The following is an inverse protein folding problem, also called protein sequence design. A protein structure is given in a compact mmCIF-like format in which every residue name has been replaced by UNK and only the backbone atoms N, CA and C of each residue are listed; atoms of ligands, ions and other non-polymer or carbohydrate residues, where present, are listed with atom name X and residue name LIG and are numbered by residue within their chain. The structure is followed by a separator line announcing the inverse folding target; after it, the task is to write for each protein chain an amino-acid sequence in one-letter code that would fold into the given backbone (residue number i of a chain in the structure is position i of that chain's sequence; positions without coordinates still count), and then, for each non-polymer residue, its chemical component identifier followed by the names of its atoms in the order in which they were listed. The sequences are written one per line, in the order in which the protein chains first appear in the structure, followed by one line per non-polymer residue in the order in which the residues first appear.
data_IF_351951376604
#
_entry.id   IF_351951376604
#
_cell.length_a   1.000
_cell.length_b   1.000
_cell.length_c   1.000
_cell.angle_alpha   90.00
_cell.angle_beta   90.00
_cell.angle_gamma   90.00
#
_symmetry.space_group_name_H-M   'P 1'
#
loop_
_entity.id
_entity.type
_entity.pdbx_description
1 polymer ?
#
# COMPACT_ATOMS: atom_id res chain seq x y z
N UNK A 1 5.19 -13.62 34.79
CA UNK A 1 4.33 -12.25 35.93
C UNK A 1 4.81 -11.80 37.05
N UNK A 2 6.11 -12.93 37.72
CA UNK A 2 7.12 -12.38 38.97
C UNK A 2 8.44 -12.25 38.80
N UNK A 3 8.59 -11.37 37.38
CA UNK A 3 9.92 -10.13 37.12
C UNK A 3 9.66 -9.38 36.91
N UNK A 4 8.48 -8.46 37.45
CA UNK A 4 8.10 -7.28 37.05
C UNK A 4 8.01 -6.63 38.53
N UNK A 5 7.65 -7.20 39.41
CA UNK A 5 7.67 -6.60 40.72
C UNK A 5 8.92 -6.11 41.54
N UNK A 6 10.03 -6.69 40.82
CA UNK A 6 11.57 -6.57 41.70
C UNK A 6 12.15 -5.30 41.49
N UNK A 7 11.60 -4.84 39.97
CA UNK A 7 12.38 -3.65 39.43
C UNK A 7 11.46 -2.50 40.25
N UNK A 8 10.32 -2.28 40.92
CA UNK A 8 9.75 -0.89 41.31
C UNK A 8 10.25 -0.74 42.95
N UNK A 9 11.46 -1.98 43.42
CA UNK A 9 10.98 -1.52 45.08
C UNK A 9 12.85 -1.07 45.08
N UNK A 10 13.33 -0.51 43.97
CA UNK A 10 14.79 0.06 44.13
C UNK A 10 14.81 1.81 43.69
N UNK A 11 13.47 2.11 43.48
CA UNK A 11 13.62 3.51 42.98
C UNK A 11 13.53 4.62 43.97
N UNK A 12 13.72 4.16 45.62
CA UNK A 12 13.02 5.02 46.43
C UNK A 12 14.85 5.59 47.25
N UNK A 13 15.45 5.89 46.18
CA UNK A 13 16.60 6.82 47.35
C UNK A 13 17.32 8.09 47.00
N UNK A 14 16.80 9.31 47.52
CA UNK A 14 16.95 10.11 46.58
C UNK A 14 18.17 10.84 46.49
N UNK A 15 19.57 10.33 46.89
CA UNK A 15 20.51 10.66 47.09
C UNK A 15 21.99 10.45 46.21
N UNK A 16 22.08 10.83 44.49
CA UNK A 16 22.56 10.39 43.65
C UNK A 16 22.24 11.14 42.44
N UNK A 17 23.03 11.96 41.98
CA UNK A 17 23.33 13.19 40.69
C UNK A 17 24.23 12.00 40.11
N UNK A 18 23.42 11.79 39.18
CA UNK A 18 24.53 11.12 37.97
C UNK A 18 23.47 11.02 37.09
N UNK A 19 23.53 11.49 35.54
CA UNK A 19 23.45 10.85 34.77
C UNK A 19 24.27 9.47 34.22
N UNK A 20 23.41 8.49 34.89
CA UNK A 20 23.56 7.12 33.79
C UNK A 20 23.13 7.46 32.48
N UNK A 21 23.78 7.63 31.39
CA UNK A 21 22.93 7.51 30.06
C UNK A 21 22.41 6.15 29.83
N UNK A 22 21.12 5.72 30.11
CA UNK A 22 20.53 4.13 29.22
C UNK A 22 21.13 3.86 28.54
N UNK A 23 22.09 2.95 28.60
CA UNK A 23 22.26 1.75 27.38
C UNK A 23 21.64 1.56 26.91
N UNK A 24 20.94 1.92 25.59
CA UNK A 24 19.99 1.11 24.80
C UNK A 24 20.96 -0.27 24.17
N UNK A 25 20.38 -1.58 24.64
CA UNK A 25 20.96 -2.94 24.50
C UNK A 25 20.81 -2.59 22.51
N UNK A 26 21.39 -3.07 22.00
CA UNK A 26 21.62 -3.49 20.45
C UNK A 26 20.03 -4.40 20.17
N UNK A 27 19.20 -4.10 19.53
CA UNK A 27 18.02 -5.15 19.11
C UNK A 27 18.91 -6.48 18.24
N UNK A 28 17.81 -7.10 18.51
CA UNK A 28 18.81 -8.37 18.36
C UNK A 28 18.55 -8.35 16.89
N UNK A 29 19.17 -8.95 16.00
CA UNK A 29 19.16 -8.76 14.33
C UNK A 29 17.88 -9.45 13.93
N UNK A 30 16.93 -9.05 13.36
CA UNK A 30 16.04 -9.95 12.96
C UNK A 30 14.44 -9.55 13.04
N UNK A 31 14.55 -8.68 14.43
CA UNK A 31 12.89 -7.76 14.89
C UNK A 31 12.90 -6.66 13.72
N UNK A 32 12.65 -6.66 12.43
CA UNK A 32 11.98 -6.48 11.45
C UNK A 32 10.91 -5.32 11.93
N UNK A 33 10.89 -3.84 12.69
CA UNK A 33 9.28 -3.10 12.79
C UNK A 33 8.73 -3.94 11.63
N UNK A 34 7.37 -3.61 11.65
CA UNK A 34 6.53 -3.48 10.25
C UNK A 34 6.65 -1.98 9.36
N UNK A 35 7.35 -1.02 10.08
CA UNK A 35 7.95 0.12 9.34
C UNK A 35 8.78 -0.13 8.38
N UNK A 36 9.93 -1.31 8.80
CA UNK A 36 10.82 -1.65 7.85
C UNK A 36 10.56 -2.35 6.92
N UNK A 37 9.16 -3.07 6.39
CA UNK A 37 8.96 -4.28 5.43
C UNK A 37 8.09 -3.37 4.34
N UNK A 38 8.45 -3.75 3.01
CA UNK A 38 7.97 -3.28 1.71
C UNK A 38 6.14 -3.66 1.84
N UNK A 39 5.66 -2.47 1.02
CA UNK A 39 4.35 -2.99 0.93
C UNK A 39 3.75 -4.16 0.64
N UNK A 40 4.62 -4.97 -0.52
CA UNK A 40 4.59 -6.15 -1.01
C UNK A 40 4.73 -7.09 0.19
N UNK A 41 5.71 -6.94 0.93
CA UNK A 41 6.10 -8.00 2.03
C UNK A 41 4.79 -7.96 3.14
N UNK A 42 4.41 -7.16 3.70
CA UNK A 42 3.05 -7.06 4.29
C UNK A 42 2.08 -7.77 3.57
N UNK A 43 2.03 -8.30 2.67
CA UNK A 43 0.55 -9.19 1.70
C UNK A 43 0.76 -10.80 1.65
N UNK A 44 0.01 -11.23 1.49
CA UNK A 44 0.66 -13.02 1.42
C UNK A 44 -0.20 -13.18 0.12
N UNK A 45 0.76 -13.34 -0.42
CA UNK A 45 0.42 -13.79 -2.12
C UNK A 45 0.26 -15.44 -2.13
N UNK A 46 0.37 -16.10 -0.98
CA UNK A 46 0.33 -17.79 -1.19
C UNK A 46 -0.98 -18.42 -2.06
N UNK A 47 -2.19 -17.57 -1.07
CA UNK A 47 -3.38 -18.16 -1.71
C UNK A 47 -3.24 -18.37 -3.39
N UNK A 48 -2.90 -16.84 -4.23
CA UNK A 48 -3.05 -16.82 -5.03
C UNK A 48 -2.15 -17.93 -6.29
N UNK A 49 -0.81 -18.00 -5.60
CA UNK A 49 0.13 -19.23 -6.26
C UNK A 49 -0.27 -20.46 -5.46
N UNK A 50 -0.75 -20.68 -4.94
CA UNK A 50 -1.56 -22.09 -4.76
C UNK A 50 -2.93 -22.22 -5.82
N UNK A 51 -3.25 -21.51 -5.84
CA UNK A 51 -4.23 -21.74 -6.66
C UNK A 51 -3.95 -21.28 -7.91
N UNK A 52 -3.15 -21.24 -8.67
CA UNK A 52 -2.64 -20.93 -9.64
C UNK A 52 -1.89 -22.44 -9.90
N UNK A 53 -1.30 -22.96 -9.37
CA UNK A 53 -0.38 -24.62 -9.03
C UNK A 53 -1.76 -25.42 -8.79
N UNK A 54 -2.89 -25.45 -8.52
CA UNK A 54 -4.06 -26.50 -8.46
C UNK A 54 -4.52 -26.42 -9.72
N UNK A 55 -4.84 -24.94 -10.57
CA UNK A 55 -5.03 -25.15 -11.68
C UNK A 55 -4.38 -25.37 -12.93
N UNK A 56 -2.77 -25.38 -12.41
CA UNK A 56 -1.72 -26.21 -13.65
C UNK A 56 -2.14 -27.68 -13.45
N UNK A 57 -2.00 -27.88 -12.38
CA UNK A 57 -1.63 -29.55 -12.10
C UNK A 57 -3.43 -29.98 -12.47
N UNK A 58 -4.21 -29.68 -12.56
CA UNK A 58 -5.64 -29.88 -13.02
C UNK A 58 -5.68 -29.79 -14.76
N UNK A 59 -4.93 -29.03 -15.16
CA UNK A 59 -4.64 -28.33 -16.66
C UNK A 59 -5.80 -27.22 -17.03
N UNK A 60 -5.99 -26.31 -15.96
CA UNK A 60 -7.41 -25.75 -16.15
C UNK A 60 -6.81 -24.21 -15.92
N UNK A 61 -5.44 -24.18 -16.32
CA UNK A 61 -4.40 -22.61 -16.11
C UNK A 61 -5.36 -21.29 -17.21
N UNK A 62 -5.19 -21.42 -18.07
CA UNK A 62 -6.30 -20.81 -18.92
C UNK A 62 -7.01 -19.95 -18.55
N UNK A 63 -8.39 -20.64 -17.93
CA UNK A 63 -9.48 -20.30 -17.11
C UNK A 63 -9.40 -19.75 -16.10
N UNK A 64 -8.27 -20.06 -15.37
CA UNK A 64 -7.91 -19.48 -14.01
C UNK A 64 -7.54 -18.38 -14.32
N UNK A 65 -6.48 -17.80 -14.96
CA UNK A 65 -6.01 -16.60 -15.60
C UNK A 65 -6.73 -15.61 -16.54
N UNK A 66 -7.50 -16.03 -16.96
CA UNK A 66 -9.10 -15.48 -17.52
C UNK A 66 -9.88 -15.00 -16.59
N UNK A 67 -10.07 -16.00 -15.18
CA UNK A 67 -10.84 -15.59 -14.47
C UNK A 67 -10.36 -14.22 -13.16
N UNK A 68 -9.00 -14.58 -12.86
CA UNK A 68 -8.11 -13.96 -12.12
C UNK A 68 -7.88 -12.37 -12.77
N UNK A 69 -8.07 -12.42 -14.12
CA UNK A 69 -7.82 -11.15 -14.92
C UNK A 69 -8.92 -10.26 -14.98
N UNK A 70 -10.07 -10.66 -15.14
CA UNK A 70 -11.67 -10.14 -15.35
C UNK A 70 -12.08 -9.96 -13.67
N UNK A 71 -11.57 -10.55 -12.78
CA UNK A 71 -11.66 -10.34 -11.16
C UNK A 71 -10.65 -8.97 -10.74
N UNK A 72 -9.43 -8.96 -11.46
CA UNK A 72 -8.64 -7.67 -11.01
C UNK A 72 -8.72 -6.50 -11.52
N UNK A 73 -9.69 -6.66 -13.05
CA UNK A 73 -10.08 -5.52 -13.95
C UNK A 73 -11.67 -4.57 -13.03
N UNK A 74 -12.12 -5.74 -12.43
CA UNK A 74 -13.24 -5.18 -11.69
C UNK A 74 -12.79 -4.36 -10.48
N UNK A 75 -11.76 -4.92 -9.89
CA UNK A 75 -11.28 -4.49 -8.75
C UNK A 75 -10.29 -3.21 -9.07
N UNK A 76 -9.92 -3.03 -9.86
CA UNK A 76 -9.15 -1.53 -10.58
C UNK A 76 -9.93 -0.94 -11.08
N UNK A 77 -11.46 -0.91 -11.02
CA UNK A 77 -12.76 0.02 -11.88
C UNK A 77 -12.94 0.15 -10.10
N UNK A 78 -12.96 -0.54 -9.08
CA UNK A 78 -13.34 0.14 -8.00
C UNK A 78 -12.48 1.02 -6.83
N UNK A 79 -11.04 0.70 -7.44
CA UNK A 79 -10.40 1.60 -6.34
C UNK A 79 -10.09 2.68 -7.39
N UNK A 80 -10.80 2.71 -8.70
CA UNK A 80 -10.18 4.04 -9.64
C UNK A 80 -11.57 5.12 -9.53
N UNK A 81 -12.49 4.67 -8.37
CA UNK A 81 -13.69 5.48 -7.84
C UNK A 81 -12.99 6.42 -7.01
N UNK A 82 -13.46 7.83 -7.35
CA UNK A 82 -12.79 8.77 -6.14
C UNK A 82 -13.99 8.98 -5.12
N UNK A 83 -13.55 9.41 -4.31
CA UNK A 83 -14.43 9.76 -3.25
C UNK A 83 -15.18 10.70 -3.32
N UNK A 84 -16.68 10.99 -2.64
CA UNK A 84 -17.89 12.02 -3.69
C UNK A 84 -17.07 13.25 -2.98
N UNK A 85 -16.48 13.01 -1.82
CA UNK A 85 -16.05 14.72 -1.35
C UNK A 85 -14.49 14.93 -1.48
N UNK A 86 -13.86 14.25 -2.84
CA UNK A 86 -12.46 14.00 -3.01
C UNK A 86 -12.21 15.94 -2.77
N UNK A 87 -12.78 16.77 -3.31
CA UNK A 87 -12.56 18.27 -3.58
C UNK A 87 -12.82 18.89 -1.73
N UNK A 88 -13.22 18.51 -0.66
CA UNK A 88 -13.33 19.18 0.61
C UNK A 88 -11.73 18.98 1.34
N UNK A 89 -11.16 17.92 0.86
CA UNK A 89 -9.58 17.76 1.74
C UNK A 89 -8.50 17.32 1.34
N UNK A 90 -7.15 17.53 1.40
CA UNK A 90 -5.99 17.06 0.96
C UNK A 90 -5.95 15.17 1.35
N UNK A 91 -6.14 15.27 2.25
CA UNK A 91 -6.38 13.47 3.15
C UNK A 91 -7.29 12.81 1.38
N UNK A 92 -8.56 13.00 1.21
CA UNK A 92 -9.22 12.71 0.48
C UNK A 92 -8.04 12.32 -1.29
N UNK A 93 -7.26 13.00 -1.34
CA UNK A 93 -7.00 13.40 -2.73
C UNK A 93 -5.58 12.48 -1.95
N UNK A 94 -5.26 12.17 -1.13
CA UNK A 94 -4.22 11.37 -0.51
C UNK A 94 -4.42 9.64 -0.99
N UNK A 95 -5.63 9.57 0.03
CA UNK A 95 -6.21 8.17 0.28
C UNK A 95 -6.55 7.58 -1.42
N UNK A 96 -7.31 8.22 -2.22
CA UNK A 96 -7.49 8.17 -3.39
C UNK A 96 -6.03 7.97 -4.17
N UNK A 97 -5.22 8.59 -4.33
CA UNK A 97 -3.78 8.06 -4.91
C UNK A 97 -3.31 7.29 -4.44
N UNK A 98 -3.28 6.53 -2.76
CA UNK A 98 -2.25 5.59 -2.14
C UNK A 98 -3.27 4.21 -2.81
N UNK A 99 -4.73 4.54 -2.84
CA UNK A 99 -5.27 3.34 -2.86
C UNK A 99 -5.18 2.53 -4.40
N UNK A 100 -5.02 3.86 -5.88
CA UNK A 100 -4.46 3.53 -6.83
C UNK A 100 -2.97 2.88 -7.25
N UNK A 101 -2.14 3.49 -6.31
CA UNK A 101 -0.72 3.18 -6.49
C UNK A 101 -0.73 1.70 -5.72
N UNK A 102 -1.20 1.57 -4.67
CA UNK A 102 -0.67 0.43 -3.92
C UNK A 102 -1.46 -0.82 -4.71
N UNK A 103 -2.94 -0.59 -6.04
CA UNK A 103 -3.35 -1.21 -6.50
C UNK A 103 -2.17 -1.72 -7.55
N UNK A 104 -1.45 -1.07 -8.07
CA UNK A 104 -0.40 -1.17 -9.15
C UNK A 104 0.51 -2.05 -8.94
N UNK A 105 1.09 -1.55 -7.99
CA UNK A 105 2.38 -2.13 -6.87
C UNK A 105 1.61 -3.71 -6.64
N UNK A 106 0.67 -4.36 -6.19
CA UNK A 106 0.61 -5.47 -5.96
C UNK A 106 0.38 -6.39 -7.40
N UNK A 107 -0.10 -5.39 -8.81
CA UNK A 107 -0.09 -6.29 -9.58
C UNK A 107 1.39 -6.30 -10.19
N UNK A 108 1.94 -5.32 -10.41
CA UNK A 108 3.27 -5.50 -10.45
C UNK A 108 4.02 -6.59 -10.19
N UNK A 109 3.92 -6.54 -8.41
CA UNK A 109 4.56 -7.93 -7.89
C UNK A 109 3.87 -9.23 -8.85
N UNK A 110 2.73 -9.28 -8.84
CA UNK A 110 2.18 -10.34 -9.18
C UNK A 110 2.50 -10.28 -11.24
N UNK A 111 2.78 -9.35 -11.70
CA UNK A 111 3.29 -9.94 -12.56
C UNK A 111 4.69 -10.27 -12.61
N UNK A 112 5.44 -9.98 -11.86
CA UNK A 112 7.08 -10.20 -11.61
C UNK A 112 6.93 -11.74 -11.40
N UNK A 113 6.41 -12.50 -10.70
CA UNK A 113 6.26 -13.59 -9.65
C UNK A 113 4.90 -14.88 -10.06
N UNK A 114 4.35 -13.84 -10.57
CA UNK A 114 2.93 -14.97 -11.09
C UNK A 114 3.03 -16.16 -12.46
N UNK A 115 4.35 -16.56 -13.03
CA UNK A 115 4.58 -17.11 -13.72
C UNK A 115 3.35 -17.06 -15.36
N UNK A 116 3.25 -15.36 -15.58
CA UNK A 116 2.27 -15.46 -16.80
C UNK A 116 0.71 -15.26 -16.31
N UNK A 117 0.58 -15.36 -15.00
CA UNK A 117 -1.34 -15.15 -15.04
C UNK A 117 -1.49 -13.39 -15.24
N UNK A 118 -0.47 -12.95 -14.89
CA UNK A 118 -0.45 -11.51 -15.80
C UNK A 118 0.41 -11.34 -16.65
N UNK A 119 0.22 -10.61 -17.89
CA UNK A 119 1.35 -10.29 -18.55
C UNK A 119 1.22 -8.85 -18.81
N UNK A 120 2.10 -8.40 -19.21
CA UNK A 120 2.63 -7.06 -19.30
C UNK A 120 1.15 -5.85 -20.50
N UNK A 121 1.25 -6.58 -21.08
CA UNK A 121 0.23 -6.05 -21.84
C UNK A 121 -1.44 -5.42 -21.41
N UNK A 122 -1.49 -6.39 -20.40
CA UNK A 122 -2.51 -6.50 -19.48
C UNK A 122 -2.44 -5.37 -18.78
N UNK A 123 -1.61 -5.42 -17.69
CA UNK A 123 -0.85 -4.63 -16.92
C UNK A 123 -1.26 -2.98 -17.47
N UNK A 124 -0.29 -2.89 -18.31
CA UNK A 124 -0.59 -1.92 -19.69
C UNK A 124 -1.78 -1.13 -19.89
N UNK A 125 -2.59 -2.28 -20.73
CA UNK A 125 -4.15 -1.11 -20.81
C UNK A 125 -5.23 -1.31 -19.81
N UNK A 126 -4.59 -2.00 -18.35
CA UNK A 126 -5.40 -1.63 -17.15
C UNK A 126 -4.57 -0.01 -16.77
N UNK A 127 -3.11 0.23 -16.77
CA UNK A 127 -2.93 1.27 -16.55
C UNK A 127 -3.29 2.57 -17.41
N UNK A 128 -3.38 2.14 -18.66
CA UNK A 128 -4.29 3.23 -19.56
C UNK A 128 -5.51 3.67 -19.29
N UNK A 129 -6.19 2.98 -18.53
CA UNK A 129 -7.61 3.24 -17.93
C UNK A 129 -7.46 3.49 -17.51
N UNK A 130 -6.41 3.45 -16.00
CA UNK A 130 -6.25 3.91 -14.89
C UNK A 130 -6.29 5.68 -15.01
N UNK A 131 -5.26 5.89 -15.83
CA UNK A 131 -4.91 7.16 -16.17
C UNK A 131 -5.81 8.19 -16.80
N UNK A 132 -6.51 7.54 -17.63
CA UNK A 132 -7.85 8.04 -18.12
C UNK A 132 -8.52 8.29 -17.09
N UNK A 133 -9.08 7.59 -16.45
CA UNK A 133 -10.29 7.80 -14.51
C UNK A 133 -9.20 8.80 -13.85
N UNK A 134 -7.78 8.16 -13.61
CA UNK A 134 -7.32 9.45 -12.82
C UNK A 134 -7.25 10.90 -13.47
N UNK A 135 -6.94 11.36 -14.38
CA UNK A 135 -6.73 12.27 -15.49
C UNK A 135 -8.01 13.21 -15.07
N UNK A 136 -9.30 12.52 -15.58
CA UNK A 136 -10.50 12.91 -15.18
C UNK A 136 -11.14 13.55 -14.20
N UNK A 137 -11.06 12.01 -12.84
CA UNK A 137 -11.13 12.57 -11.63
C UNK A 137 -10.55 13.77 -11.31
N UNK A 138 -9.28 13.86 -10.94
CA UNK A 138 -8.07 15.29 -10.63
C UNK A 138 -9.03 16.33 -11.59
N UNK A 139 -9.13 16.26 -12.76
CA UNK A 139 -9.71 17.50 -13.60
C UNK A 139 -11.39 17.64 -12.70
N UNK A 140 -12.30 16.86 -12.53
CA UNK A 140 -13.47 16.78 -12.07
C UNK A 140 -13.20 17.87 -10.52
N UNK A 141 -12.37 17.03 -10.11
CA UNK A 141 -12.68 17.74 -8.63
C UNK A 141 -11.92 18.91 -8.41
N UNK A 142 -10.64 18.98 -8.34
CA UNK A 142 -9.98 20.23 -8.65
C UNK A 142 -11.13 21.49 -9.49
N UNK A 143 -11.52 21.11 -10.17
CA UNK A 143 -12.64 22.44 -10.61
C UNK A 143 -13.87 22.98 -9.65
N UNK A 144 -14.14 22.04 -8.17
CA UNK A 144 -14.55 22.23 -7.86
C UNK A 144 -14.37 22.82 -6.06
N UNK A 145 -12.83 23.20 -6.36
CA UNK A 145 -11.83 23.50 -5.53
C UNK A 145 -11.67 25.08 -5.42
N UNK A 146 -12.09 25.67 -4.45
CA UNK A 146 -11.77 26.93 -4.25
C UNK A 146 -10.90 27.43 -3.49
N UNK A 147 -10.34 26.63 -2.64
CA UNK A 147 -8.99 27.02 -1.99
C UNK A 147 -7.72 27.03 -2.17
N UNK A 148 -7.47 27.86 -2.57
CA UNK A 148 -6.18 28.24 -3.04
C UNK A 148 -4.70 27.47 -2.38
N UNK A 149 -4.93 27.25 -1.12
CA UNK A 149 -3.54 26.47 -0.86
C UNK A 149 -3.90 25.29 -0.40
N UNK A 150 -5.43 24.58 -0.76
CA UNK A 150 -5.55 22.81 -1.16
C UNK A 150 -5.18 22.79 -2.41
N UNK A 151 -5.51 23.57 -3.09
CA UNK A 151 -4.52 22.96 -4.24
C UNK A 151 -3.75 23.30 -4.73
N UNK A 152 -3.19 23.62 -4.40
CA UNK A 152 -1.22 24.05 -4.08
C UNK A 152 -0.80 21.93 -3.52
N UNK A 153 -1.31 22.40 -2.50
CA UNK A 153 -0.97 21.11 -2.02
C UNK A 153 -1.23 19.96 -3.42
N UNK A 154 -2.76 20.19 -3.73
CA UNK A 154 -2.98 18.79 -4.78
C UNK A 154 -1.94 18.75 -5.52
N UNK A 155 -1.80 19.81 -6.21
CA UNK A 155 -0.53 19.89 -7.35
C UNK A 155 0.68 19.71 -7.15
N UNK A 156 1.18 19.83 -5.69
CA UNK A 156 2.60 19.26 -4.84
C UNK A 156 1.99 17.39 -5.08
N UNK A 157 1.55 17.03 -4.71
CA UNK A 157 1.15 15.72 -4.32
C UNK A 157 1.01 14.84 -5.86
N UNK A 158 0.65 15.39 -6.43
CA UNK A 158 0.11 14.82 -8.32
C UNK A 158 1.60 15.13 -8.83
N UNK A 159 2.80 16.06 -8.51
CA UNK A 159 3.81 16.43 -8.64
C UNK A 159 4.83 14.86 -8.20
N UNK A 160 4.68 14.47 -6.54
CA UNK A 160 5.15 13.50 -6.31
C UNK A 160 5.04 12.44 -6.88
N UNK A 161 3.68 11.98 -7.15
CA UNK A 161 3.16 11.01 -7.92
C UNK A 161 3.87 10.99 -9.08
N UNK A 162 4.05 11.75 -10.51
CA UNK A 162 4.70 12.02 -11.23
C UNK A 162 6.20 11.99 -11.61
N UNK A 163 6.66 12.26 -10.54
CA UNK A 163 8.52 11.95 -10.42
C UNK A 163 8.66 10.62 -10.02
#
# INVERSE_FOLDING_TARGET
VAMRHTSEQLASDPTVIGRKKKRVAPQPPGHFSEEDLSAQELIDFSPIYRGLHIAHVLGRSSTFETYYRAERTKQARLVLQPPTNMHESEESYQLYIYAVLGFFILEDHVLNTGRGLITKAFLEDMWSMALTKIVTALQTHSAYCTDATLILRIKDLIMLFCT
#
